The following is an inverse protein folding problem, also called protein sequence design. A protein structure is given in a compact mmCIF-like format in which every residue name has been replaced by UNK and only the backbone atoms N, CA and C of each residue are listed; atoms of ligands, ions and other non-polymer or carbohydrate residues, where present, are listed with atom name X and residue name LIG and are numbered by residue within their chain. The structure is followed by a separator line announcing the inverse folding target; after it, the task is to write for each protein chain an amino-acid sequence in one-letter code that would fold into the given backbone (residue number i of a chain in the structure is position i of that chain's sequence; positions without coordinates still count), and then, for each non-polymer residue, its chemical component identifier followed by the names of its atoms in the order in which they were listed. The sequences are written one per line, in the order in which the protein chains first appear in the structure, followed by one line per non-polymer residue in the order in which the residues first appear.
data_IF_971428344865
#
_entry.id   IF_971428344865
#
_cell.length_a   1.000
_cell.length_b   1.000
_cell.length_c   1.000
_cell.angle_alpha   90.00
_cell.angle_beta   90.00
_cell.angle_gamma   90.00
#
_symmetry.space_group_name_H-M   'P 1'
#
loop_
_entity.id
_entity.type
_entity.pdbx_description
1 polymer ?
#
# COMPACT_ATOMS: atom_id res chain seq x y z
N UNK A 1 -11.70 -4.29 -23.01
CA UNK A 1 -11.86 -3.64 -21.42
C UNK A 1 -13.26 -3.31 -21.54
N UNK A 2 -14.01 -4.85 -20.92
CA UNK A 2 -15.27 -4.44 -20.19
C UNK A 2 -16.21 -3.68 -19.32
N UNK A 3 -17.09 -2.90 -19.67
CA UNK A 3 -17.48 -2.21 -18.63
C UNK A 3 -17.41 -2.31 -17.44
N UNK A 4 -17.78 -3.91 -17.37
CA UNK A 4 -17.24 -4.11 -15.64
C UNK A 4 -16.53 -3.75 -15.02
N UNK A 5 -14.39 -3.46 -15.41
CA UNK A 5 -13.90 -2.68 -14.84
C UNK A 5 -14.16 -1.62 -13.98
N UNK A 6 -14.62 -0.68 -15.21
CA UNK A 6 -15.07 1.04 -14.70
C UNK A 6 -16.14 0.79 -13.73
N UNK A 7 -17.23 -0.18 -13.94
CA UNK A 7 -17.98 0.21 -12.67
C UNK A 7 -17.42 -0.69 -11.30
N UNK A 8 -16.60 -1.47 -11.58
CA UNK A 8 -15.83 -2.02 -10.26
C UNK A 8 -14.75 -0.63 -9.20
N UNK A 9 -14.06 -0.26 -10.52
CA UNK A 9 -13.43 0.94 -10.21
C UNK A 9 -13.99 1.88 -9.61
N UNK A 10 -15.23 2.25 -9.84
CA UNK A 10 -16.42 2.90 -9.16
C UNK A 10 -16.65 2.42 -7.99
N UNK A 11 -17.30 1.87 -7.80
CA UNK A 11 -17.78 0.97 -6.53
C UNK A 11 -16.66 0.83 -5.60
N UNK A 12 -15.12 0.73 -5.68
CA UNK A 12 -14.13 0.96 -4.79
C UNK A 12 -14.14 2.38 -4.84
N UNK A 13 -14.17 2.77 -5.62
CA UNK A 13 -14.02 4.08 -5.02
C UNK A 13 -15.39 4.94 -4.19
N UNK A 14 -16.33 4.65 -4.47
CA UNK A 14 -17.14 5.03 -3.69
C UNK A 14 -16.79 4.12 -1.73
N UNK A 15 -16.92 3.03 -2.12
CA UNK A 15 -16.34 2.12 -0.78
C UNK A 15 -15.35 2.94 -0.22
N UNK A 16 -14.29 3.00 -1.03
CA UNK A 16 -12.87 4.27 -0.43
C UNK A 16 -13.39 5.55 0.37
N UNK A 17 -14.70 5.89 -0.06
CA UNK A 17 -15.44 7.80 -0.04
C UNK A 17 -15.48 7.12 1.27
N UNK A 18 -16.51 6.33 1.78
CA UNK A 18 -16.76 5.69 2.85
C UNK A 18 -16.83 5.62 4.28
N UNK A 19 -15.50 4.47 3.95
CA UNK A 19 -14.96 4.49 5.00
C UNK A 19 -14.15 5.38 6.17
N UNK A 20 -14.15 5.34 7.03
CA UNK A 20 -13.60 6.16 8.02
C UNK A 20 -12.15 5.85 8.96
N UNK A 21 -12.14 4.87 8.72
CA UNK A 21 -11.19 3.77 9.51
C UNK A 21 -10.29 3.88 8.62
N UNK A 22 -8.78 4.57 8.54
CA UNK A 22 -7.57 4.92 7.91
C UNK A 22 -7.06 3.01 7.32
N UNK A 23 -7.03 2.62 8.65
CA UNK A 23 -6.18 0.97 8.56
C UNK A 23 -7.16 0.38 7.21
N UNK A 24 -8.67 0.22 7.62
CA UNK A 24 -9.08 -0.63 6.72
C UNK A 24 -9.29 -0.33 5.10
N UNK A 25 -9.27 1.18 5.38
CA UNK A 25 -9.15 2.07 4.11
C UNK A 25 -8.09 1.05 3.35
N UNK A 26 -6.74 1.96 3.56
CA UNK A 26 -6.04 1.10 3.09
C UNK A 26 -5.73 -0.39 2.62
N UNK A 27 -6.32 -1.30 3.38
CA UNK A 27 -6.61 -2.30 3.49
C UNK A 27 -7.17 -3.10 2.40
N UNK A 28 -8.33 -2.19 2.00
CA UNK A 28 -9.07 -2.31 0.84
C UNK A 28 -8.23 -1.57 -0.13
N UNK A 29 -7.37 -0.49 -0.22
CA UNK A 29 -6.83 -0.14 -1.34
C UNK A 29 -6.03 -1.36 -2.26
N UNK A 30 -5.35 -1.82 -1.02
CA UNK A 30 -4.26 -2.73 -1.60
C UNK A 30 -4.79 -4.16 -1.80
N UNK A 31 -6.05 -4.40 -1.30
CA UNK A 31 -6.80 -5.80 -1.72
C UNK A 31 -7.45 -5.94 -3.31
N UNK A 32 -7.85 -4.55 -3.49
CA UNK A 32 -9.08 -4.12 -4.92
C UNK A 32 -7.63 -3.78 -5.99
N UNK A 33 -6.22 -3.45 -5.56
CA UNK A 33 -5.28 -3.00 -6.60
C UNK A 33 -4.50 -4.37 -7.11
N UNK A 34 -4.53 -5.56 -6.05
CA UNK A 34 -4.19 -6.79 -6.34
C UNK A 34 -5.41 -7.43 -7.09
N UNK A 35 -6.41 -7.44 -6.78
CA UNK A 35 -7.34 -8.27 -7.88
C UNK A 35 -7.42 -7.60 -9.24
N UNK A 36 -7.39 -6.32 -9.02
CA UNK A 36 -6.96 -6.02 -10.45
C UNK A 36 -5.87 -6.01 -11.49
N UNK A 37 -4.82 -5.88 -10.37
CA UNK A 37 -3.45 -6.01 -11.23
C UNK A 37 -3.02 -7.98 -11.53
N UNK A 38 -4.09 -8.43 -10.63
CA UNK A 38 -3.89 -10.24 -10.75
C UNK A 38 -2.31 -10.40 -9.94
N UNK A 39 -2.20 -9.65 -8.67
CA UNK A 39 -0.77 -9.82 -8.23
C UNK A 39 -1.05 -10.38 -6.72
N UNK A 40 -0.30 -11.19 -6.89
CA UNK A 40 0.17 -12.26 -5.83
C UNK A 40 0.30 -11.86 -4.20
N UNK A 41 0.79 -9.88 -4.48
CA UNK A 41 1.25 -9.15 -3.37
C UNK A 41 1.10 -8.00 -3.63
N UNK A 42 0.76 -7.21 -2.05
CA UNK A 42 1.23 -5.95 -2.27
C UNK A 42 1.53 -5.30 -0.97
N UNK A 43 1.74 -3.95 -1.02
CA UNK A 43 2.61 -3.21 0.14
C UNK A 43 2.43 -1.91 -0.19
N UNK A 44 1.24 -1.47 1.32
CA UNK A 44 1.80 0.31 0.87
C UNK A 44 2.43 0.97 1.89
N UNK A 45 2.80 1.91 1.35
CA UNK A 45 4.05 2.90 2.40
C UNK A 45 3.15 4.07 2.82
N UNK A 46 3.35 4.50 3.49
CA UNK A 46 3.09 6.16 4.25
C UNK A 46 4.24 6.90 3.89
N UNK A 47 4.59 8.01 3.51
CA UNK A 47 5.53 8.91 3.33
C UNK A 47 5.20 9.74 4.53
N UNK A 48 6.20 9.95 5.66
CA UNK A 48 6.09 10.45 6.83
C UNK A 48 7.63 11.23 6.94
N UNK A 49 7.24 12.73 6.16
CA UNK A 49 8.50 13.49 5.84
C UNK A 49 9.62 12.72 4.73
N UNK A 50 10.91 12.32 5.01
CA UNK A 50 12.11 11.38 4.42
C UNK A 50 11.61 9.95 4.78
N UNK A 51 10.78 9.49 5.59
CA UNK A 51 10.67 8.19 5.78
C UNK A 51 9.57 7.63 5.58
N UNK A 52 9.85 6.14 4.90
CA UNK A 52 8.47 5.47 4.60
C UNK A 52 7.85 4.26 5.86
N UNK A 53 6.54 4.83 6.21
CA UNK A 53 6.56 3.70 7.56
C UNK A 53 5.34 2.60 6.31
N UNK A 54 5.74 1.36 7.05
CA UNK A 54 4.75 0.28 6.41
C UNK A 54 3.45 0.47 6.88
N UNK A 55 2.89 0.88 6.01
CA UNK A 55 1.28 0.18 6.72
C UNK A 55 0.68 -0.66 6.54
N UNK A 56 -0.14 -1.22 5.29
CA UNK A 56 0.03 -2.50 4.96
C UNK A 56 0.52 -3.51 3.88
N UNK A 57 0.62 -4.95 4.21
CA UNK A 57 1.31 -5.93 3.68
C UNK A 57 0.83 -7.20 3.26
N UNK A 58 0.57 -7.18 2.15
CA UNK A 58 -0.37 -8.17 1.63
C UNK A 58 0.61 -9.66 0.95
N UNK A 59 0.32 -10.67 0.86
CA UNK A 59 0.37 -11.78 0.28
C UNK A 59 0.16 -13.03 0.08
N UNK A 60 -0.75 -13.70 -0.50
CA UNK A 60 -1.51 -14.84 -0.42
C UNK A 60 -0.35 -15.95 -0.35
N UNK A 61 0.62 -16.09 -1.28
CA UNK A 61 1.62 -17.81 -1.24
C UNK A 61 2.57 -17.38 0.31
N UNK A 62 2.89 -16.16 0.71
CA UNK A 62 3.35 -16.45 2.41
C UNK A 62 2.44 -16.68 3.12
N UNK A 63 1.19 -15.98 3.12
CA UNK A 63 0.04 -16.06 4.17
C UNK A 63 -0.01 -14.88 4.89
N UNK A 64 0.57 -13.80 3.98
CA UNK A 64 0.85 -12.49 5.39
C UNK A 64 -0.58 -11.77 5.20
N UNK A 65 -1.02 -11.09 5.88
CA UNK A 65 -1.81 -10.03 6.22
C UNK A 65 -1.87 -8.89 6.89
N UNK A 66 -0.90 -8.27 6.88
CA UNK A 66 -0.56 -7.30 8.04
C UNK A 66 -0.57 -5.80 7.96
N UNK A 67 -1.62 -5.52 9.27
CA UNK A 67 -2.17 -3.56 9.07
C UNK A 67 -1.28 -3.45 10.33
N UNK A 68 -1.71 -2.20 10.86
CA UNK A 68 -0.92 -1.07 11.87
C UNK A 68 -0.05 -2.26 12.85
N UNK A 69 -1.42 -3.01 13.77
CA UNK A 69 -0.95 -3.73 14.76
C UNK A 69 -0.13 -5.19 14.34
N UNK A 70 -0.33 -5.55 13.45
CA UNK A 70 0.29 -6.72 13.04
C UNK A 70 1.91 -6.54 12.53
N UNK A 71 2.11 -4.81 12.24
CA UNK A 71 3.47 -4.28 11.35
C UNK A 71 3.87 -3.75 12.78
N UNK A 72 3.59 -3.69 13.85
CA UNK A 72 3.86 -3.14 15.21
C UNK A 72 5.08 -3.70 15.47
N UNK A 73 5.61 -5.13 14.93
CA UNK A 73 6.74 -5.64 14.72
C UNK A 73 7.99 -5.53 13.89
N UNK A 74 7.33 -4.98 12.64
CA UNK A 74 8.26 -4.06 11.71
C UNK A 74 8.38 -2.51 11.93
N UNK A 75 6.99 -1.75 13.12
CA UNK A 75 7.73 -0.71 12.89
C UNK A 75 8.63 0.29 13.32
N UNK A 76 10.09 -0.47 14.03
CA UNK A 76 11.28 -0.50 13.82
C UNK A 76 12.14 -0.33 12.72
N UNK A 77 11.45 -0.63 11.91
CA UNK A 77 12.49 -0.70 10.17
C UNK A 77 11.53 0.24 9.34
N UNK A 78 11.59 1.59 9.50
CA UNK A 78 11.79 2.86 8.71
C UNK A 78 12.65 2.58 7.56
N UNK A 79 12.05 3.25 6.13
CA UNK A 79 13.07 3.22 5.05
C UNK A 79 13.57 5.07 5.37
N UNK A 80 14.49 5.47 5.34
CA UNK A 80 14.87 6.61 5.03
C UNK A 80 15.01 7.06 3.28
N UNK A 81 14.07 7.57 2.98
CA UNK A 81 14.07 8.25 0.98
C UNK A 81 15.12 9.52 1.56
N UNK A 82 16.58 9.19 0.89
CA UNK A 82 16.73 10.54 0.36
C UNK A 82 16.61 10.53 -0.83
N UNK A 83 16.06 12.20 -1.18
CA UNK A 83 16.55 12.67 -2.57
C UNK A 83 17.69 12.96 -3.48
N UNK A 84 18.27 11.89 -3.53
CA UNK A 84 19.10 11.27 -4.43
C UNK A 84 19.23 11.63 -5.75
N UNK A 85 18.93 12.99 -6.50
CA UNK A 85 19.01 13.09 -7.75
C UNK A 85 20.12 12.36 -8.46
N UNK A 86 19.84 10.88 -8.76
CA UNK A 86 20.71 10.73 -9.79
C UNK A 86 19.78 9.68 -11.13
N UNK A 87 19.38 10.14 -12.31
CA UNK A 87 19.21 10.02 -12.90
C UNK A 87 17.36 9.09 -13.04
N UNK A 88 16.82 10.01 -13.21
CA UNK A 88 15.32 9.55 -13.06
C UNK A 88 14.81 10.49 -11.69
N UNK A 89 13.42 10.49 -11.38
CA UNK A 89 12.84 11.47 -10.28
C UNK A 89 12.60 10.35 -9.37
N UNK A 90 13.11 9.69 -9.29
CA UNK A 90 12.82 8.00 -8.37
C UNK A 90 12.98 8.54 -6.96
N UNK A 91 13.36 8.64 -5.47
CA UNK A 91 13.89 8.42 -4.77
C UNK A 91 14.09 7.15 -4.20
N UNK A 92 14.87 7.13 -3.82
CA UNK A 92 16.15 5.87 -3.13
C UNK A 92 15.79 6.15 -1.74
N UNK A 93 15.25 5.00 -1.20
CA UNK A 93 14.94 4.15 0.06
C UNK A 93 16.05 3.01 0.44
N UNK A 94 16.64 3.50 1.83
CA UNK A 94 17.57 2.55 2.53
C UNK A 94 17.03 2.16 3.71
N UNK A 95 16.92 1.68 4.68
CA UNK A 95 17.21 0.90 6.12
C UNK A 95 17.14 2.40 6.64
N UNK A 96 16.61 3.03 7.56
CA UNK A 96 17.35 3.96 8.09
C UNK A 96 17.92 3.68 9.34
#
# INVERSE_FOLDING_TARGET
MSYQQLEALNAIGIALSAEHNLDHLLKMIVTEARRFTSADGGTLYLVEGDLLRFAIVQNDSLQLDLDGEGLAAFAGRRYRCTSSKSAGNWRRCATA
#
